data_IF_466802537063
#
_entry.id   IF_466802537063
#
_cell.length_a   1.000
_cell.length_b   1.000
_cell.length_c   1.000
_cell.angle_alpha   90.00
_cell.angle_beta   90.00
_cell.angle_gamma   90.00
#
_symmetry.space_group_name_H-M   'P 1'
#
loop_
_entity.id
_entity.type
_entity.pdbx_description
1 polymer ?
#
# COMPACT_ATOMS: atom_id res chain seq x y z
N UNK A 1 22.80 24.64 -2.25
CA UNK A 1 22.33 24.11 -2.63
C UNK A 1 21.65 24.08 -2.30
N UNK A 2 21.70 23.68 -2.84
CA UNK A 2 21.32 23.33 -2.91
C UNK A 2 20.50 22.08 -3.49
N UNK A 3 20.16 22.40 -4.01
CA UNK A 3 19.59 21.35 -4.84
C UNK A 3 20.09 20.11 -4.70
N UNK A 4 21.16 19.75 -3.72
CA UNK A 4 21.68 18.34 -3.11
C UNK A 4 20.46 18.04 -2.23
N UNK A 5 19.58 18.65 -2.06
CA UNK A 5 18.79 18.28 -0.85
C UNK A 5 17.53 17.49 -1.36
N UNK A 6 17.60 17.73 -2.75
CA UNK A 6 16.63 17.05 -3.52
C UNK A 6 17.40 15.13 -4.22
N UNK A 7 18.63 15.73 -4.06
CA UNK A 7 19.24 14.56 -4.76
C UNK A 7 19.33 13.50 -4.17
N UNK A 8 18.83 12.49 -3.90
CA UNK A 8 18.74 10.98 -3.47
C UNK A 8 19.68 9.99 -3.96
N UNK A 9 20.57 9.39 -3.24
CA UNK A 9 20.64 7.98 -3.69
C UNK A 9 19.88 6.94 -3.79
N UNK A 10 19.27 6.63 -4.91
CA UNK A 10 18.29 5.63 -5.27
C UNK A 10 18.61 4.40 -5.47
N UNK A 11 20.20 4.17 -5.69
CA UNK A 11 20.63 3.06 -5.55
C UNK A 11 21.02 2.51 -4.03
N UNK A 12 21.30 3.64 -3.33
CA UNK A 12 21.38 3.08 -1.69
C UNK A 12 20.12 2.57 -1.35
N UNK A 13 18.99 3.50 -1.22
CA UNK A 13 17.60 3.59 -1.06
C UNK A 13 17.25 2.11 -1.58
N UNK A 14 17.71 1.62 -2.64
CA UNK A 14 17.12 0.06 -3.37
C UNK A 14 17.89 -0.72 -2.35
N UNK A 15 18.81 -0.56 -2.52
CA UNK A 15 19.55 -1.71 -1.71
C UNK A 15 19.03 -2.00 -0.12
N UNK A 16 18.51 -1.10 0.32
CA UNK A 16 18.08 -1.19 1.53
C UNK A 16 17.08 -1.38 1.50
N UNK A 17 15.99 -1.32 0.48
CA UNK A 17 14.58 -1.80 0.47
C UNK A 17 14.96 -3.66 0.10
N UNK A 18 15.50 -3.99 -0.82
CA UNK A 18 15.90 -5.02 -0.89
C UNK A 18 16.78 -5.92 0.44
N UNK A 19 17.44 -5.37 1.27
CA UNK A 19 17.91 -6.05 2.31
C UNK A 19 16.32 -5.96 3.08
N UNK A 20 15.22 -5.43 3.23
CA UNK A 20 14.06 -5.94 4.07
C UNK A 20 13.53 -4.48 4.96
N UNK A 21 14.09 -3.52 4.58
CA UNK A 21 13.66 -2.04 4.99
C UNK A 21 12.49 -1.69 4.66
N UNK A 22 11.72 -1.69 5.74
CA UNK A 22 9.86 -1.48 5.10
C UNK A 22 10.10 0.00 4.80
N UNK A 23 10.78 0.88 5.64
CA UNK A 23 10.33 2.33 5.06
C UNK A 23 11.20 2.48 4.14
N UNK A 24 12.27 1.99 4.03
CA UNK A 24 12.87 1.86 2.15
C UNK A 24 12.02 1.31 1.53
N UNK A 25 11.10 0.54 1.33
CA UNK A 25 10.13 -0.24 0.10
C UNK A 25 9.00 0.82 0.00
N UNK A 26 8.70 1.16 1.26
CA UNK A 26 7.68 1.88 1.10
C UNK A 26 8.26 3.73 0.51
N UNK A 27 9.35 4.05 0.69
CA UNK A 27 9.48 5.02 0.20
C UNK A 27 9.95 5.00 -1.68
N UNK A 28 10.65 3.96 -1.70
CA UNK A 28 10.74 3.43 -3.22
C UNK A 28 9.45 3.52 -3.82
N UNK A 29 8.29 2.67 -3.18
CA UNK A 29 7.20 2.84 -3.53
C UNK A 29 6.55 4.54 -4.19
N UNK A 30 6.51 5.48 -3.53
CA UNK A 30 6.06 6.56 -3.57
C UNK A 30 6.78 7.05 -4.17
N UNK A 31 8.16 7.51 -4.21
CA UNK A 31 8.99 7.91 -5.27
C UNK A 31 8.75 7.96 -7.16
N UNK A 32 9.02 6.29 -7.21
CA UNK A 32 8.40 6.09 -8.65
C UNK A 32 6.87 6.53 -8.77
N UNK A 33 5.67 6.43 -7.21
CA UNK A 33 4.40 7.02 -7.70
C UNK A 33 4.48 8.03 -8.19
N UNK A 34 5.09 9.15 -7.63
CA UNK A 34 5.24 10.88 -7.55
C UNK A 34 6.52 11.11 -8.65
N UNK A 35 7.10 10.31 -9.29
CA UNK A 35 7.86 10.58 -9.98
C UNK A 35 9.42 11.40 -8.98
N UNK A 36 9.66 11.19 -7.83
CA UNK A 36 10.57 12.01 -6.70
C UNK A 36 12.06 11.51 -6.95
N UNK A 37 12.91 12.24 -7.46
CA UNK A 37 14.03 11.65 -7.57
C UNK A 37 14.31 10.24 -8.54
N UNK A 38 13.55 9.82 -9.16
CA UNK A 38 13.48 9.19 -10.15
C UNK A 38 12.29 9.16 -11.09
N UNK A 39 12.68 8.66 -11.75
CA UNK A 39 11.48 8.32 -13.10
C UNK A 39 10.09 8.00 -12.77
N UNK A 40 8.95 8.82 -12.99
CA UNK A 40 7.73 8.33 -12.63
C UNK A 40 7.43 7.10 -13.20
N UNK A 41 6.68 5.87 -12.14
CA UNK A 41 6.60 4.56 -13.02
C UNK A 41 5.91 3.69 -11.77
N UNK A 42 4.45 3.73 -12.10
CA UNK A 42 3.56 3.30 -11.54
C UNK A 42 3.93 1.82 -11.17
N UNK A 43 3.86 1.10 -12.70
CA UNK A 43 4.24 -0.37 -12.22
C UNK A 43 5.32 -0.70 -10.98
N UNK A 44 6.34 -0.03 -11.26
CA UNK A 44 7.43 -0.17 -10.32
C UNK A 44 6.90 0.05 -9.17
N UNK A 45 6.24 1.42 -8.76
CA UNK A 45 5.73 1.91 -7.37
C UNK A 45 4.56 0.71 -6.84
N UNK A 46 3.95 0.46 -7.72
CA UNK A 46 3.01 -0.82 -7.04
C UNK A 46 3.50 -2.04 -6.35
N UNK A 47 4.61 -2.36 -7.08
CA UNK A 47 5.45 -3.68 -6.99
C UNK A 47 6.17 -3.51 -5.72
N UNK A 48 6.70 -1.76 -5.21
CA UNK A 48 7.32 -2.12 -4.02
C UNK A 48 5.81 -1.68 -2.98
N UNK A 49 5.17 -1.14 -3.40
CA UNK A 49 4.22 -0.45 -1.99
C UNK A 49 3.46 -1.99 -2.14
N UNK A 50 3.29 -3.04 -2.60
CA UNK A 50 2.75 -3.95 -2.36
C UNK A 50 3.61 -5.08 -1.18
N UNK A 51 5.01 -4.70 -2.41
CA UNK A 51 6.55 -5.44 -0.92
C UNK A 51 5.76 -5.47 0.37
N UNK A 52 5.73 -3.44 0.31
CA UNK A 52 6.14 -2.80 2.13
C UNK A 52 4.62 -3.45 2.95
N UNK A 53 3.79 -3.64 1.88
CA UNK A 53 2.26 -3.55 2.52
C UNK A 53 2.31 -5.15 3.13
N UNK A 54 2.69 -6.03 2.44
CA UNK A 54 3.03 -7.93 2.84
C UNK A 54 3.86 -7.81 3.97
N UNK A 55 4.36 -6.53 3.95
CA UNK A 55 5.76 -7.04 5.19
C UNK A 55 4.81 -6.12 6.20
N UNK A 56 3.79 -5.30 6.43
CA UNK A 56 3.34 -5.16 7.48
C UNK A 56 3.21 -3.42 7.84
N UNK A 57 4.08 -2.42 6.66
CA UNK A 57 4.17 -0.91 6.39
C UNK A 57 2.40 -0.41 6.42
N UNK A 58 2.03 0.01 7.64
CA UNK A 58 1.05 0.75 7.59
C UNK A 58 0.34 1.55 6.67
N UNK A 59 1.57 2.32 6.15
CA UNK A 59 0.70 2.99 5.09
C UNK A 59 0.40 3.03 3.75
N UNK A 60 1.25 1.82 3.46
CA UNK A 60 1.45 1.16 2.50
C UNK A 60 0.15 0.50 2.38
N UNK A 61 -0.15 -0.04 3.32
CA UNK A 61 -1.34 -1.02 3.00
C UNK A 61 -2.18 -0.41 3.02
N UNK A 62 -2.13 0.66 3.45
CA UNK A 62 -3.64 1.92 3.36
C UNK A 62 -3.40 2.44 1.79
N UNK A 63 -2.20 2.57 0.88
CA UNK A 63 -2.30 3.08 -0.27
C UNK A 63 -2.57 1.78 -1.32
N UNK A 64 -1.84 0.56 -1.20
CA UNK A 64 -2.52 -0.57 -1.58
C UNK A 64 -3.99 -1.04 -1.93
N UNK A 65 -4.79 -0.38 -0.36
CA UNK A 65 -6.26 -0.43 0.13
C UNK A 65 -6.74 0.51 -0.95
N UNK A 66 -6.48 1.56 -1.04
CA UNK A 66 -6.98 2.67 -2.16
C UNK A 66 -6.33 2.20 -3.92
N UNK A 67 -5.59 1.37 -4.28
CA UNK A 67 -5.76 1.39 -4.76
C UNK A 67 -6.38 0.20 -5.66
N UNK A 68 -6.52 -0.46 -4.91
CA UNK A 68 -7.40 -2.23 -5.32
C UNK A 68 -8.84 -1.73 -5.48
N UNK A 69 -9.24 -0.30 -4.28
CA UNK A 69 -10.66 -0.02 -4.31
C UNK A 69 -11.16 1.01 -5.50
N UNK A 70 -10.13 1.52 -6.38
CA UNK A 70 -10.38 2.60 -6.88
C UNK A 70 -9.58 1.78 -8.36
N UNK A 71 -8.95 0.74 -8.46
CA UNK A 71 -8.33 0.38 -9.84
C UNK A 71 -7.23 1.24 -10.63
N UNK A 72 -6.45 1.83 -9.28
CA UNK A 72 -5.25 2.30 -9.41
C UNK A 72 -4.38 1.65 -9.73
N UNK A 73 -3.71 1.66 -10.59
CA UNK A 73 -2.18 1.03 -11.23
C UNK A 73 -2.23 -0.62 -10.99
N UNK A 74 -3.65 -1.40 -10.75
CA UNK A 74 -4.22 -2.54 -10.16
C UNK A 74 -5.16 -3.07 -10.64
N UNK A 75 -5.85 -3.72 -10.85
CA UNK A 75 -6.95 -4.58 -11.32
C UNK A 75 -8.39 -4.49 -9.87
N UNK A 76 -8.93 -3.49 -10.04
CA UNK A 76 -9.89 -3.54 -8.81
C UNK A 76 -10.34 -4.49 -8.33
N UNK A 77 -9.99 -4.53 -6.75
CA UNK A 77 -10.72 -5.57 -6.48
C UNK A 77 -11.02 -5.40 -5.28
N UNK A 78 -12.21 -5.47 -4.62
CA UNK A 78 -13.26 -4.82 -3.52
C UNK A 78 -12.68 -5.59 -2.17
N UNK A 79 -12.93 -6.94 -2.41
CA UNK A 79 -12.18 -8.22 -0.91
C UNK A 79 -10.43 -7.72 -0.77
N UNK A 80 -9.49 -6.98 -1.83
CA UNK A 80 -8.64 -7.22 -1.74
C UNK A 80 -8.21 -5.80 -1.06
N UNK A 81 -8.86 -4.53 -1.16
CA UNK A 81 -9.05 -3.40 -0.74
C UNK A 81 -9.41 -3.48 0.70
N UNK A 82 -10.81 -4.56 1.00
CA UNK A 82 -10.49 -5.08 2.10
C UNK A 82 -9.80 -5.44 3.26
N UNK A 83 -9.34 -6.46 2.84
CA UNK A 83 -7.99 -6.97 3.65
C UNK A 83 -7.24 -5.98 4.04
N UNK A 84 -6.33 -5.23 2.79
CA UNK A 84 -5.35 -4.17 3.11
C UNK A 84 -5.90 -2.93 3.82
N UNK A 85 -7.23 -2.33 4.05
CA UNK A 85 -7.13 -1.76 4.96
C UNK A 85 -7.80 -2.18 6.04
N UNK A 86 -8.17 -3.12 6.43
CA UNK A 86 -8.49 -4.16 7.67
C UNK A 86 -7.22 -4.37 8.28
N UNK A 87 -5.74 -4.69 7.51
CA UNK A 87 -4.50 -4.56 8.11
C UNK A 87 -3.83 -3.54 8.46
N UNK A 88 -4.32 -2.58 7.86
CA UNK A 88 -4.29 -0.45 8.40
C UNK A 88 -4.84 -0.27 9.68
N UNK A 89 -5.87 -0.70 9.73
CA UNK A 89 -7.19 -0.31 10.63
C UNK A 89 -6.60 -0.59 11.83
N UNK A 90 -6.14 -1.89 11.75
CA UNK A 90 -6.31 -3.06 12.85
C UNK A 90 -4.37 -2.30 13.47
N UNK A 91 -3.79 -1.65 12.63
CA UNK A 91 -2.35 -1.21 13.30
C UNK A 91 -3.02 0.48 13.86
N UNK A 92 -3.77 1.06 13.71
CA UNK A 92 -4.64 2.26 14.36
C UNK A 92 -4.87 3.05 13.27
N UNK A 93 -4.68 3.01 11.78
CA UNK A 93 -5.16 3.68 10.96
C UNK A 93 -6.65 4.31 10.67
N UNK A 94 -6.93 5.58 10.98
CA UNK A 94 -8.33 6.15 11.05
C UNK A 94 -9.28 5.77 10.00
N UNK A 95 -8.09 6.64 9.06
CA UNK A 95 -8.50 6.51 7.77
C UNK A 95 -9.11 5.21 6.76
N UNK A 96 -7.84 4.45 7.36
CA UNK A 96 -8.45 2.89 6.80
C UNK A 96 -9.66 2.27 7.40
N UNK A 97 -9.85 2.70 8.69
CA UNK A 97 -10.95 2.06 9.55
C UNK A 97 -12.13 2.60 8.63
N UNK A 98 -12.46 3.82 8.47
CA UNK A 98 -13.69 4.13 7.68
C UNK A 98 -13.75 4.01 6.31
N UNK A 99 -12.46 3.50 5.43
CA UNK A 99 -12.87 3.06 4.34
C UNK A 99 -12.97 1.68 4.42
N UNK A 100 -13.12 1.26 5.46
CA UNK A 100 -13.15 -0.45 5.65
C UNK A 100 -14.88 -0.58 6.08
N UNK A 101 -15.45 0.38 6.63
CA UNK A 101 -16.98 0.46 6.50
C UNK A 101 -17.44 0.75 5.10
N UNK A 102 -16.90 1.62 4.41
CA UNK A 102 -17.50 2.11 3.31
C UNK A 102 -17.67 0.82 2.15
N UNK A 103 -16.15 -0.10 2.23
CA UNK A 103 -16.17 -1.14 1.26
C UNK A 103 -17.41 -1.78 1.86
N UNK A 104 -17.67 -2.84 3.43
CA UNK A 104 -17.77 -3.54 3.83
C UNK A 104 -19.20 -3.07 3.42
N UNK A 105 -19.86 -2.18 2.93
CA UNK A 105 -21.48 -2.30 2.31
C UNK A 105 -21.59 -2.29 0.84
N UNK A 106 -20.19 -2.86 0.49
CA UNK A 106 -20.36 -2.41 -0.77
C UNK A 106 -19.86 -3.77 -1.25
N UNK A 107 -19.57 -4.75 -0.16
CA UNK A 107 -19.22 -6.43 -0.49
C UNK A 107 -20.96 -7.09 -0.50
N UNK A 108 -21.00 -8.06 -1.05
CA UNK A 108 -21.93 -8.94 -0.61
C UNK A 108 -21.59 -9.34 0.99
N UNK A 109 -22.55 -10.17 1.26
CA UNK A 109 -22.36 -10.73 2.65
C UNK A 109 -21.57 -11.95 2.32
N UNK A 110 -21.80 -12.77 1.28
CA UNK A 110 -20.70 -14.34 1.48
C UNK A 110 -19.39 -13.70 0.95
N UNK A 111 -18.98 -12.79 0.22
CA UNK A 111 -17.60 -12.06 0.00
C UNK A 111 -16.96 -11.23 1.70
N UNK A 112 -17.59 -10.75 1.97
CA UNK A 112 -17.58 -9.95 3.39
C UNK A 112 -17.01 -10.84 4.35
N UNK A 113 -18.11 -12.18 4.34
CA UNK A 113 -17.86 -13.49 5.26
C UNK A 113 -16.52 -13.87 4.85
N UNK A 114 -16.24 -14.01 3.80
CA UNK A 114 -14.65 -14.40 3.05
C UNK A 114 -13.79 -13.77 3.84
N UNK A 115 -13.75 -12.70 3.89
CA UNK A 115 -12.57 -11.93 3.85
C UNK A 115 -12.44 -12.07 5.38
N UNK A 116 -13.55 -11.97 6.40
CA UNK A 116 -13.48 -11.90 7.92
C UNK A 116 -12.91 -13.29 8.12
N UNK A 117 -13.23 -14.16 7.42
CA UNK A 117 -12.40 -15.69 7.75
C UNK A 117 -11.02 -15.45 7.46
N UNK A 118 -10.76 -15.29 6.17
CA UNK A 118 -9.28 -15.34 5.90
C UNK A 118 -8.14 -14.40 6.29
N UNK A 119 -8.68 -13.27 7.31
CA UNK A 119 -8.69 -12.40 8.47
C UNK A 119 -8.47 -13.17 9.61
N UNK A 120 -8.98 -13.90 10.00
CA UNK A 120 -9.26 -14.87 11.49
C UNK A 120 -10.09 -13.54 12.39
N UNK A 121 -11.19 -13.03 11.30
CA UNK A 121 -12.14 -12.36 12.64
C UNK A 121 -13.11 -13.09 12.24
N UNK A 122 -14.27 -13.39 12.81
CA UNK A 122 -15.66 -13.81 12.62
C UNK A 122 -16.29 -12.51 12.46
#
# INVERSE_FOLDING_TARGET
MDSDDESIDLDALKAKAEGGDLESQYEMGWRHALGMGTKLDDDIAVEWLQVAADAGHMLAQNNMGARYYSGDGVEQDLKAAYRHFYLAANQGDRKAGKNLDVIAKKLSDDDLAECRRELGVS
#
